data_IF_806529633309
#
_entry.id   IF_806529633309
#
_cell.length_a   1.000
_cell.length_b   1.000
_cell.length_c   1.000
_cell.angle_alpha   90.00
_cell.angle_beta   90.00
_cell.angle_gamma   90.00
#
_symmetry.space_group_name_H-M   'P 1'
#
loop_
_entity.id
_entity.type
_entity.pdbx_description
1 polymer ?
#
# COMPACT_ATOMS: atom_id res chain seq x y z
N UNK A 1 -14.48 -21.04 9.53
CA UNK A 1 -13.45 -20.96 9.88
C UNK A 1 -12.68 -21.28 11.15
N UNK A 2 -12.39 -21.99 11.70
CA UNK A 2 -11.85 -21.97 13.54
C UNK A 2 -10.41 -21.60 12.80
N UNK A 3 -9.81 -20.78 13.64
CA UNK A 3 -8.59 -20.79 13.91
C UNK A 3 -8.00 -21.36 14.69
N UNK A 4 -6.88 -22.40 14.64
CA UNK A 4 -6.37 -22.83 15.11
C UNK A 4 -4.71 -21.84 16.15
N UNK A 5 -5.46 -20.83 16.85
CA UNK A 5 -3.95 -20.42 17.07
C UNK A 5 -2.92 -21.44 18.31
N UNK A 6 -1.72 -21.44 17.47
CA UNK A 6 -0.83 -22.14 18.40
C UNK A 6 -0.14 -21.45 19.10
N UNK A 7 -1.11 -21.85 20.38
CA UNK A 7 -0.13 -21.70 21.58
C UNK A 7 0.73 -21.73 22.23
N UNK A 8 2.20 -21.10 21.80
CA UNK A 8 3.57 -21.46 22.39
C UNK A 8 3.23 -21.03 23.96
N UNK A 9 3.57 -22.38 24.91
CA UNK A 9 3.51 -22.20 26.33
C UNK A 9 5.18 -21.92 26.72
N UNK A 10 5.29 -20.73 27.02
CA UNK A 10 6.69 -20.73 28.00
C UNK A 10 6.89 -20.39 29.42
N UNK A 11 7.35 -21.68 30.51
CA UNK A 11 7.46 -21.12 32.07
C UNK A 11 8.90 -20.44 32.39
N UNK A 12 8.77 -19.73 33.05
CA UNK A 12 9.97 -18.95 33.57
C UNK A 12 9.78 -19.13 34.70
N UNK A 13 10.53 -20.39 35.68
CA UNK A 13 10.91 -20.44 37.03
C UNK A 13 11.56 -19.62 37.57
N UNK A 14 11.12 -19.20 38.90
CA UNK A 14 12.51 -18.57 39.78
C UNK A 14 13.08 -19.41 40.65
N UNK A 15 14.56 -19.43 41.13
CA UNK A 15 15.77 -19.88 41.30
C UNK A 15 15.63 -20.77 42.77
N UNK A 16 14.13 -20.08 43.44
CA UNK A 16 13.80 -20.53 44.53
C UNK A 16 13.19 -22.02 44.55
N UNK A 17 12.68 -22.42 43.07
CA UNK A 17 11.92 -24.08 42.94
C UNK A 17 13.20 -24.92 42.51
N UNK A 18 14.36 -24.38 42.55
CA UNK A 18 15.26 -25.33 42.22
C UNK A 18 15.06 -26.65 42.84
N UNK A 19 15.01 -28.02 42.45
CA UNK A 19 14.53 -29.41 43.04
C UNK A 19 13.29 -29.32 43.36
N UNK A 20 12.19 -28.28 42.84
CA UNK A 20 10.57 -28.56 43.61
C UNK A 20 9.60 -28.63 42.51
N UNK A 21 10.24 -28.55 40.95
CA UNK A 21 9.81 -28.76 39.60
C UNK A 21 9.77 -30.30 39.15
N UNK A 22 8.78 -30.87 39.35
CA UNK A 22 8.55 -32.05 38.10
C UNK A 22 7.52 -31.97 37.15
N UNK A 23 7.50 -32.80 36.31
CA UNK A 23 6.63 -32.86 34.77
C UNK A 23 7.57 -32.75 33.77
N UNK A 24 6.76 -32.97 32.93
CA UNK A 24 7.56 -33.17 31.19
C UNK A 24 8.33 -31.51 30.78
N UNK A 25 8.64 -30.89 31.37
CA UNK A 25 9.62 -29.91 31.81
C UNK A 25 11.05 -30.49 32.76
N UNK A 26 10.84 -31.64 33.08
CA UNK A 26 12.22 -32.25 34.08
C UNK A 26 12.05 -31.55 35.39
N UNK A 27 13.27 -31.77 36.27
CA UNK A 27 13.30 -31.51 37.76
C UNK A 27 13.70 -29.92 37.79
N UNK A 28 13.96 -28.99 37.23
CA UNK A 28 14.75 -28.33 37.58
C UNK A 28 16.16 -28.52 38.52
N UNK A 29 16.88 -28.92 38.15
CA UNK A 29 18.25 -29.50 38.90
C UNK A 29 19.12 -28.96 38.38
N UNK A 30 18.97 -28.48 37.18
CA UNK A 30 20.04 -28.28 36.49
C UNK A 30 21.12 -28.85 35.85
N UNK A 31 20.55 -29.89 35.75
CA UNK A 31 21.35 -31.62 34.77
C UNK A 31 20.45 -31.67 33.78
N UNK A 32 20.91 -31.54 32.35
CA UNK A 32 20.16 -32.26 31.62
C UNK A 32 19.82 -33.64 31.16
N UNK A 33 20.72 -34.28 31.96
CA UNK A 33 20.76 -35.75 32.25
C UNK A 33 19.23 -36.30 32.87
N UNK A 34 18.87 -35.61 33.85
CA UNK A 34 17.69 -36.35 34.50
C UNK A 34 16.26 -35.74 34.26
N UNK A 35 16.77 -34.97 32.85
CA UNK A 35 15.24 -33.87 32.62
C UNK A 35 14.11 -35.24 31.86
N UNK A 36 14.64 -36.06 31.66
CA UNK A 36 13.82 -37.42 30.75
C UNK A 36 13.29 -38.08 32.17
N UNK A 37 13.13 -37.86 34.13
CA UNK A 37 13.35 -38.74 34.87
C UNK A 37 11.32 -38.63 35.24
N UNK A 38 10.82 -39.82 34.80
CA UNK A 38 9.63 -39.81 35.38
C UNK A 38 9.13 -39.84 36.52
N UNK A 39 7.59 -40.31 36.64
CA UNK A 39 7.20 -39.56 38.18
C UNK A 39 8.30 -40.92 39.38
N UNK A 40 7.85 -41.90 38.87
CA UNK A 40 8.42 -43.32 39.74
C UNK A 40 9.64 -43.12 39.93
N UNK A 41 10.63 -41.70 39.70
CA UNK A 41 12.14 -41.46 39.95
C UNK A 41 13.10 -42.54 38.94
N UNK A 42 12.30 -43.45 37.39
CA UNK A 42 13.02 -43.88 36.88
C UNK A 42 13.84 -43.08 35.81
N UNK A 43 14.61 -42.98 34.98
CA UNK A 43 15.07 -42.63 33.62
C UNK A 43 14.68 -43.18 32.67
N UNK A 44 13.46 -42.63 32.22
CA UNK A 44 13.32 -43.02 30.61
C UNK A 44 14.01 -43.62 29.78
N UNK A 45 13.96 -44.43 28.98
CA UNK A 45 14.01 -45.38 27.96
C UNK A 45 13.94 -44.05 26.39
N UNK A 46 12.78 -43.79 26.17
CA UNK A 46 12.30 -43.03 25.01
C UNK A 46 11.82 -41.87 25.48
N UNK A 47 11.54 -40.81 24.55
CA UNK A 47 10.88 -39.69 24.81
C UNK A 47 9.08 -40.29 24.71
N UNK A 48 8.65 -40.95 23.65
CA UNK A 48 7.12 -41.70 24.44
C UNK A 48 6.73 -42.07 25.55
N UNK A 49 8.04 -43.17 25.47
CA UNK A 49 7.64 -43.60 27.55
C UNK A 49 7.69 -42.30 28.51
N UNK A 50 8.70 -41.20 28.30
CA UNK A 50 8.52 -40.34 29.24
C UNK A 50 7.40 -39.76 29.14
N UNK A 51 6.88 -39.00 27.89
CA UNK A 51 5.49 -38.37 27.61
C UNK A 51 4.60 -39.14 28.38
N UNK A 52 4.72 -40.26 27.99
CA UNK A 52 2.86 -41.39 28.62
C UNK A 52 2.88 -41.47 30.40
N UNK A 53 4.36 -41.65 30.49
CA UNK A 53 4.42 -41.20 31.89
C UNK A 53 4.20 -40.20 33.03
N UNK A 54 3.59 -39.40 32.29
CA UNK A 54 3.30 -37.52 33.20
C UNK A 54 1.85 -37.36 32.58
N UNK A 55 1.27 -38.26 31.88
CA UNK A 55 -0.24 -38.40 31.58
C UNK A 55 -0.93 -38.53 33.16
N UNK A 56 -1.72 -37.73 33.02
CA UNK A 56 -3.54 -37.26 33.91
C UNK A 56 -4.62 -37.68 33.88
N UNK A 57 -5.39 -38.55 34.37
CA UNK A 57 -6.58 -38.97 33.98
C UNK A 57 -6.29 -40.23 33.04
N UNK A 58 -7.55 -41.04 33.55
CA UNK A 58 -8.02 -42.36 33.15
C UNK A 58 -8.53 -41.83 31.81
N UNK A 59 -8.15 -41.37 30.65
CA UNK A 59 -8.39 -41.27 29.37
C UNK A 59 -7.75 -41.88 28.63
N UNK A 60 -7.96 -42.78 27.57
CA UNK A 60 -7.22 -43.67 26.51
C UNK A 60 -6.81 -42.45 25.91
N UNK A 61 -5.42 -41.64 26.13
CA UNK A 61 -4.91 -40.63 24.98
C UNK A 61 -4.07 -41.66 24.11
N UNK A 62 -4.82 -41.93 23.42
CA UNK A 62 -4.10 -42.63 22.08
C UNK A 62 -3.28 -41.34 21.33
N UNK A 63 -2.40 -40.74 21.42
CA UNK A 63 -1.41 -39.75 20.60
C UNK A 63 -1.69 -40.85 19.61
N UNK A 64 -2.06 -40.21 18.81
CA UNK A 64 -2.36 -40.38 16.99
C UNK A 64 -1.01 -40.54 16.19
N UNK A 65 -0.56 -42.32 16.66
CA UNK A 65 0.34 -42.82 16.02
C UNK A 65 -0.14 -42.82 14.44
N UNK A 66 0.55 -42.21 14.02
CA UNK A 66 0.57 -42.12 12.20
C UNK A 66 1.09 -43.84 12.08
N UNK A 67 0.51 -44.29 11.13
CA UNK A 67 0.81 -45.76 10.87
C UNK A 67 2.92 -45.93 10.15
N UNK A 68 3.61 -46.65 10.13
CA UNK A 68 4.53 -46.56 9.57
C UNK A 68 4.63 -46.57 8.24
N UNK A 69 3.65 -46.90 7.60
CA UNK A 69 3.38 -46.60 6.26
C UNK A 69 3.12 -44.96 6.13
N UNK A 70 1.69 -44.57 6.70
CA UNK A 70 1.64 -43.18 6.48
C UNK A 70 2.74 -42.31 6.91
N UNK A 71 4.05 -42.74 7.85
CA UNK A 71 4.95 -41.88 8.61
C UNK A 71 5.99 -42.25 7.45
N UNK A 72 6.45 -43.33 6.64
CA UNK A 72 7.05 -43.19 5.12
C UNK A 72 6.41 -42.56 3.91
N UNK A 73 5.03 -42.00 4.25
CA UNK A 73 4.73 -41.45 2.70
C UNK A 73 4.83 -40.22 3.09
N UNK A 74 4.86 -39.65 4.44
CA UNK A 74 5.09 -38.10 5.10
C UNK A 74 6.77 -37.76 4.59
N UNK A 75 7.94 -39.21 4.94
CA UNK A 75 8.76 -38.67 5.01
C UNK A 75 9.13 -38.24 3.42
N UNK A 76 8.79 -39.14 2.11
CA UNK A 76 8.74 -38.48 1.09
C UNK A 76 7.98 -37.61 0.62
N UNK A 77 7.12 -36.76 1.03
CA UNK A 77 6.71 -35.46 1.33
C UNK A 77 7.64 -34.68 0.99
N UNK A 78 8.52 -34.79 2.70
CA UNK A 78 9.18 -33.95 3.18
C UNK A 78 10.71 -33.95 2.67
N UNK A 79 10.99 -35.04 2.07
CA UNK A 79 12.82 -35.13 1.23
C UNK A 79 12.89 -33.88 0.35
N UNK A 80 12.01 -33.19 -0.13
CA UNK A 80 12.04 -31.97 -0.73
C UNK A 80 12.61 -31.01 -0.52
N UNK A 81 12.79 -30.77 1.06
CA UNK A 81 14.01 -29.61 1.65
C UNK A 81 14.74 -29.56 0.88
N UNK A 82 15.25 -31.00 1.11
CA UNK A 82 17.09 -31.12 0.68
C UNK A 82 17.02 -30.76 -0.87
N UNK A 83 16.56 -30.43 -1.45
CA UNK A 83 16.71 -30.05 -2.73
C UNK A 83 16.14 -28.78 -3.33
N UNK A 84 16.68 -28.29 -4.36
CA UNK A 84 16.14 -26.26 -4.53
C UNK A 84 15.22 -26.68 -4.99
N UNK A 85 14.63 -25.25 -4.61
CA UNK A 85 15.24 -24.23 -4.15
C UNK A 85 15.12 -23.98 -2.75
N UNK A 86 14.99 -25.07 -2.07
CA UNK A 86 15.09 -25.09 -0.38
C UNK A 86 16.14 -25.08 0.24
N UNK A 87 17.03 -25.85 -0.64
CA UNK A 87 18.42 -25.72 -0.06
C UNK A 87 19.35 -24.55 0.02
N UNK A 88 18.95 -23.46 -0.63
CA UNK A 88 19.49 -21.72 -0.61
C UNK A 88 19.35 -20.90 0.79
N UNK A 89 18.07 -22.01 2.06
CA UNK A 89 17.82 -21.87 3.09
C UNK A 89 18.66 -22.50 4.45
N UNK A 90 18.99 -23.41 4.18
CA UNK A 90 20.10 -24.78 4.59
C UNK A 90 20.80 -23.68 5.90
N UNK A 91 21.93 -22.34 5.47
CA UNK A 91 22.19 -21.88 6.41
C UNK A 91 21.73 -21.47 7.29
N UNK A 92 20.48 -20.72 7.23
CA UNK A 92 19.51 -20.46 8.34
C UNK A 92 18.86 -21.58 8.90
N UNK A 93 17.92 -22.31 8.30
CA UNK A 93 17.52 -23.30 8.53
C UNK A 93 17.66 -24.92 8.41
N UNK A 94 18.72 -25.27 9.03
CA UNK A 94 19.01 -26.81 8.91
C UNK A 94 18.04 -27.80 8.64
N UNK A 95 18.05 -28.75 7.51
CA UNK A 95 17.02 -29.85 7.38
C UNK A 95 16.78 -30.33 8.84
N UNK A 96 18.00 -31.17 8.79
CA UNK A 96 17.73 -32.14 10.53
C UNK A 96 16.87 -31.34 11.37
N UNK A 97 17.31 -30.55 11.26
CA UNK A 97 15.97 -29.59 12.80
C UNK A 97 14.94 -29.26 12.65
N UNK A 98 14.37 -29.39 10.83
CA UNK A 98 12.96 -29.06 10.67
C UNK A 98 11.95 -30.03 10.24
N UNK A 99 13.01 -31.47 9.65
CA UNK A 99 12.98 -33.16 8.87
C UNK A 99 11.80 -33.38 10.20
N UNK A 100 11.80 -33.94 11.10
CA UNK A 100 10.82 -34.21 12.08
C UNK A 100 9.46 -33.59 12.11
N UNK A 101 9.40 -32.52 12.22
CA UNK A 101 8.61 -31.43 12.53
C UNK A 101 7.88 -31.47 10.89
N UNK A 102 8.26 -31.50 9.90
CA UNK A 102 7.50 -32.03 8.53
C UNK A 102 7.03 -32.76 8.34
N UNK A 103 7.65 -34.32 8.94
CA UNK A 103 6.73 -35.46 8.42
C UNK A 103 5.73 -35.57 9.68
N UNK A 104 6.12 -34.98 11.19
CA UNK A 104 5.03 -35.01 11.73
C UNK A 104 3.42 -34.54 11.43
N UNK A 105 4.12 -33.49 10.90
CA UNK A 105 2.66 -32.52 10.21
C UNK A 105 1.90 -33.26 9.20
N UNK A 106 3.01 -33.79 7.71
CA UNK A 106 2.05 -34.13 6.86
C UNK A 106 1.46 -35.29 7.07
N UNK A 107 2.16 -36.46 8.04
CA UNK A 107 1.77 -37.55 8.58
C UNK A 107 0.00 -37.24 9.32
N UNK A 108 -0.22 -36.02 10.40
CA UNK A 108 -1.23 -36.05 10.75
C UNK A 108 -1.98 -35.39 9.72
N UNK A 109 -1.58 -34.66 8.48
CA UNK A 109 -2.32 -34.19 7.49
C UNK A 109 -3.22 -35.42 6.66
N UNK A 110 -2.46 -36.42 6.75
CA UNK A 110 -2.57 -37.13 6.18
C UNK A 110 -3.65 -38.24 6.49
N UNK A 111 -3.49 -38.52 7.79
CA UNK A 111 -4.11 -39.16 8.78
C UNK A 111 -5.57 -39.01 8.83
N UNK A 112 -5.43 -37.67 8.71
CA UNK A 112 -7.09 -36.65 8.45
C UNK A 112 -8.09 -36.37 7.04
N UNK A 113 -7.21 -37.61 6.41
CA UNK A 113 -7.91 -37.44 5.06
C UNK A 113 -7.72 -36.60 3.72
N UNK A 114 -5.99 -35.71 4.27
CA UNK A 114 -5.32 -34.87 3.49
C UNK A 114 -4.80 -35.72 2.21
N UNK A 115 -5.17 -34.98 1.11
CA UNK A 115 -4.54 -35.60 0.17
C UNK A 115 -2.81 -35.35 0.04
N UNK A 116 -1.73 -36.14 -0.89
CA UNK A 116 -0.52 -36.11 -0.80
C UNK A 116 -0.05 -34.40 -0.54
N UNK A 117 -0.76 -34.10 -2.02
CA UNK A 117 0.07 -32.63 -2.67
C UNK A 117 -0.38 -31.40 -1.73
N UNK A 118 -1.79 -31.61 -0.82
CA UNK A 118 -2.13 -30.49 0.03
C UNK A 118 -1.10 -30.98 1.48
N UNK A 119 -0.50 -32.10 1.78
CA UNK A 119 0.01 -32.16 3.26
C UNK A 119 1.53 -31.58 2.70
N UNK A 120 1.66 -31.90 1.60
CA UNK A 120 3.56 -31.55 1.32
C UNK A 120 3.11 -30.34 1.19
N UNK A 121 2.60 -29.37 0.54
CA UNK A 121 2.48 -28.35 0.06
C UNK A 121 2.09 -27.65 1.78
N UNK A 122 1.12 -27.95 2.52
CA UNK A 122 1.38 -27.39 3.81
C UNK A 122 2.42 -27.34 4.74
N UNK A 123 3.15 -28.32 4.88
CA UNK A 123 4.51 -28.90 5.28
C UNK A 123 5.67 -28.33 4.64
N UNK A 124 5.87 -28.31 3.64
CA UNK A 124 6.88 -27.84 3.22
C UNK A 124 6.78 -26.12 2.83
N UNK A 125 5.63 -25.63 2.87
CA UNK A 125 5.33 -24.04 3.13
C UNK A 125 5.89 -23.18 4.58
N UNK A 126 6.05 -24.26 5.62
CA UNK A 126 6.22 -23.63 6.81
C UNK A 126 7.62 -23.78 6.64
N UNK A 127 8.41 -23.98 5.80
CA UNK A 127 10.44 -24.56 6.03
C UNK A 127 10.31 -22.79 5.23
N UNK A 128 9.73 -22.34 3.98
CA UNK A 128 9.67 -21.13 3.29
C UNK A 128 9.51 -20.23 4.43
N UNK A 129 8.29 -20.51 4.95
CA UNK A 129 8.24 -19.14 5.83
C UNK A 129 8.81 -18.81 7.04
N UNK A 130 9.63 -20.09 7.37
CA UNK A 130 10.50 -19.85 8.69
C UNK A 130 11.49 -19.91 7.97
N UNK A 131 12.17 -19.62 7.14
CA UNK A 131 13.09 -19.09 6.36
C UNK A 131 13.09 -17.95 6.09
N UNK A 132 12.21 -16.91 5.43
CA UNK A 132 12.02 -15.65 4.77
C UNK A 132 11.48 -15.07 6.06
N UNK A 133 11.18 -15.92 7.67
CA UNK A 133 10.89 -15.06 8.63
C UNK A 133 12.12 -14.80 8.80
N UNK A 134 13.30 -15.35 8.89
CA UNK A 134 14.90 -15.02 9.38
C UNK A 134 15.47 -14.29 8.33
N UNK A 135 15.44 -14.23 6.54
CA UNK A 135 15.99 -13.55 5.51
C UNK A 135 15.08 -13.68 5.09
N UNK A 136 14.32 -12.34 4.17
CA UNK A 136 13.12 -11.88 3.42
C UNK A 136 13.99 -12.14 1.89
N UNK A 137 15.46 -11.82 1.87
CA UNK A 137 16.32 -11.64 0.67
C UNK A 137 16.69 -13.37 -0.24
N UNK A 138 16.48 -14.23 0.58
CA UNK A 138 16.80 -16.11 -0.16
C UNK A 138 15.37 -16.26 -0.83
N UNK A 139 16.39 -16.69 -2.22
CA UNK A 139 15.33 -16.93 -3.67
C UNK A 139 14.51 -17.70 -3.47
N UNK A 140 13.21 -17.72 -2.19
CA UNK A 140 12.42 -18.99 -2.68
C UNK A 140 10.97 -18.59 -3.40
N UNK A 141 10.85 -17.40 -4.36
CA UNK A 141 9.47 -17.16 -4.67
C UNK A 141 9.07 -17.85 -5.78
N UNK A 142 9.90 -19.03 -6.37
CA UNK A 142 9.59 -20.47 -7.21
C UNK A 142 9.51 -21.61 -6.71
N UNK A 143 9.21 -21.73 -5.06
CA UNK A 143 9.34 -23.25 -4.75
C UNK A 143 7.96 -23.68 -4.69
N UNK A 144 7.07 -23.08 -4.64
CA UNK A 144 5.60 -23.15 -4.99
C UNK A 144 5.58 -24.09 -6.89
N UNK A 145 5.83 -23.41 -7.28
CA UNK A 145 6.31 -23.54 -9.01
C UNK A 145 6.72 -25.26 -9.23
N UNK A 146 8.26 -24.87 -8.54
CA UNK A 146 9.07 -26.34 -8.40
C UNK A 146 8.32 -27.97 -7.38
N UNK A 147 7.23 -27.32 -6.47
CA UNK A 147 7.14 -27.89 -5.58
C UNK A 147 5.91 -28.53 -6.17
N UNK A 148 5.24 -27.63 -7.09
CA UNK A 148 3.96 -28.32 -7.37
C UNK A 148 2.85 -28.15 -6.61
N UNK A 149 2.82 -26.81 -6.02
CA UNK A 149 2.29 -26.17 -4.67
C UNK A 149 1.62 -24.92 -4.81
N UNK A 150 0.48 -24.84 -6.32
CA UNK A 150 0.00 -23.69 -6.70
C UNK A 150 -0.78 -22.92 -6.06
N UNK A 151 -0.77 -21.40 -5.78
CA UNK A 151 -2.06 -20.65 -5.05
C UNK A 151 -2.39 -19.82 -6.14
N UNK A 152 -3.68 -19.62 -6.10
CA UNK A 152 -4.57 -19.06 -6.69
C UNK A 152 -5.25 -17.49 -5.99
N UNK A 153 -4.25 -16.32 -6.98
CA UNK A 153 -4.79 -14.82 -6.62
C UNK A 153 -5.68 -14.35 -7.32
N UNK A 154 -6.62 -13.22 -7.18
CA UNK A 154 -7.60 -12.39 -7.91
C UNK A 154 -6.43 -11.84 -8.74
N UNK A 155 -6.73 -10.95 -9.80
CA UNK A 155 -5.96 -10.38 -10.78
C UNK A 155 -5.10 -9.32 -10.24
N UNK A 156 -4.04 -8.95 -10.44
CA UNK A 156 -3.36 -8.02 -10.07
C UNK A 156 -2.62 -8.27 -8.34
N UNK A 157 -3.02 -9.55 -7.58
CA UNK A 157 -1.81 -10.00 -6.52
C UNK A 157 -1.45 -11.09 -6.96
N UNK A 158 -0.27 -11.33 -6.55
CA UNK A 158 0.39 -12.53 -6.13
C UNK A 158 0.72 -12.99 -4.80
N UNK A 159 0.72 -14.33 -5.01
CA UNK A 159 0.53 -15.22 -3.61
C UNK A 159 2.41 -14.55 -2.84
N UNK A 160 2.59 -14.05 -1.41
CA UNK A 160 3.55 -14.30 -0.87
C UNK A 160 3.33 -15.33 0.16
N UNK A 161 4.64 -16.23 0.82
CA UNK A 161 4.38 -17.32 1.69
C UNK A 161 4.86 -16.32 3.11
N UNK A 162 5.29 -14.81 3.09
CA UNK A 162 5.97 -14.17 3.94
C UNK A 162 5.83 -12.78 3.68
N UNK A 163 4.67 -11.75 3.26
CA UNK A 163 4.80 -10.63 3.42
C UNK A 163 5.03 -9.77 4.11
N UNK A 164 5.35 -8.57 4.30
CA UNK A 164 5.43 -8.01 5.35
C UNK A 164 4.52 -7.29 5.54
N UNK A 165 4.18 -6.96 6.69
CA UNK A 165 2.37 -6.59 7.06
C UNK A 165 2.05 -4.81 6.78
N UNK A 166 3.21 -4.17 5.99
CA UNK A 166 2.97 -2.94 5.32
C UNK A 166 2.49 -3.61 3.71
N UNK A 167 1.13 -3.42 3.89
CA UNK A 167 1.20 -3.31 2.21
C UNK A 167 0.39 -2.15 2.16
N UNK A 168 0.63 -1.41 1.16
CA UNK A 168 0.57 0.19 0.74
C UNK A 168 -0.68 0.11 0.25
N UNK A 169 -1.80 0.92 0.33
CA UNK A 169 -2.65 1.22 0.34
C UNK A 169 -2.44 2.36 -0.22
N UNK A 170 -3.65 2.70 -1.27
CA UNK A 170 -3.81 4.33 -2.03
C UNK A 170 -3.84 5.59 -0.54
N UNK A 171 -4.29 5.28 0.40
CA UNK A 171 -4.25 5.81 1.49
C UNK A 171 -2.59 6.10 2.38
N UNK A 172 -1.62 4.95 2.38
CA UNK A 172 -0.63 4.84 3.03
C UNK A 172 0.59 4.64 1.99
N UNK A 173 0.31 5.03 0.28
CA UNK A 173 1.76 4.62 0.11
C UNK A 173 2.90 5.98 -0.14
N UNK A 174 2.89 6.37 0.04
CA UNK A 174 3.43 7.75 0.48
C UNK A 174 4.19 8.00 1.78
N UNK A 175 3.53 6.96 2.99
CA UNK A 175 4.07 6.73 4.28
C UNK A 175 5.45 5.92 4.32
N UNK A 176 5.91 6.23 4.88
CA UNK A 176 6.88 5.13 5.61
C UNK A 176 6.07 4.12 6.45
N UNK A 177 6.50 2.84 5.53
CA UNK A 177 6.25 1.67 6.28
C UNK A 177 7.39 1.76 8.02
N UNK A 178 6.19 1.94 9.12
CA UNK A 178 7.01 1.82 10.23
C UNK A 178 8.35 1.08 10.21
N UNK A 179 9.00 1.32 11.00
CA UNK A 179 10.38 0.25 11.17
C UNK A 179 9.96 -1.05 11.70
N UNK A 180 9.74 -2.13 11.22
CA UNK A 180 9.14 -3.39 11.24
C UNK A 180 10.30 -4.22 11.48
N UNK A 181 11.10 -4.10 12.27
CA UNK A 181 11.89 -4.68 13.22
C UNK A 181 11.70 -5.76 13.96
N UNK A 182 10.63 -6.24 14.06
CA UNK A 182 9.41 -7.38 14.46
C UNK A 182 8.38 -7.96 14.57
N UNK A 183 7.88 -7.11 13.23
CA UNK A 183 6.35 -8.10 12.58
C UNK A 183 6.26 -9.28 12.01
N UNK A 184 5.85 -10.57 12.81
CA UNK A 184 5.79 -11.61 12.02
C UNK A 184 5.11 -11.24 10.46
N UNK A 185 5.71 -11.92 9.42
CA UNK A 185 5.14 -11.78 7.85
C UNK A 185 3.73 -12.29 8.10
N UNK A 186 3.25 -12.13 7.10
CA UNK A 186 1.65 -13.06 6.59
C UNK A 186 1.43 -13.84 5.15
N UNK A 187 1.34 -14.60 5.10
CA UNK A 187 0.78 -15.61 3.62
C UNK A 187 -0.37 -14.87 3.76
N UNK A 188 -0.36 -15.12 2.30
CA UNK A 188 -1.91 -14.43 1.72
C UNK A 188 -1.64 -13.72 0.10
N UNK A 189 -2.47 -13.52 -0.82
CA UNK A 189 -2.37 -12.47 -1.59
C UNK A 189 -2.23 -11.57 -1.60
N UNK A 190 -1.14 -10.61 -2.17
CA UNK A 190 -0.64 -9.16 -1.76
C UNK A 190 -0.86 -8.85 -3.41
N UNK A 191 -0.89 -7.15 -3.33
CA UNK A 191 -0.77 -6.72 -4.80
C UNK A 191 0.84 -6.45 -5.43
N UNK A 192 0.87 -7.03 -6.42
CA UNK A 192 2.34 -7.32 -7.71
C UNK A 192 3.11 -5.97 -7.17
N UNK A 193 4.44 -6.37 -6.74
CA UNK A 193 5.66 -5.18 -7.02
C UNK A 193 5.08 -4.01 -7.44
N UNK A 194 4.96 -2.82 -6.80
CA UNK A 194 4.79 -1.12 -7.75
C UNK A 194 2.99 -0.94 -7.61
N UNK A 195 2.21 -2.24 -7.37
CA UNK A 195 0.77 -1.54 -7.05
C UNK A 195 0.48 -1.68 -5.96
N UNK A 196 -0.67 -0.87 -5.50
CA UNK A 196 -1.38 -0.37 -4.24
C UNK A 196 -2.73 -1.24 -4.57
N UNK A 197 -3.12 -1.25 -2.88
CA UNK A 197 -4.69 -1.54 -2.61
C UNK A 197 -5.33 -0.46 -2.96
N UNK A 198 -6.62 -0.39 -3.35
CA UNK A 198 -7.74 0.59 -3.15
C UNK A 198 -8.82 -0.25 -3.41
N UNK A 199 -9.76 -0.19 -2.43
CA UNK A 199 -11.38 -1.03 -2.33
C UNK A 199 -11.25 -2.41 -2.56
N UNK A 200 -10.47 -3.28 -2.13
CA UNK A 200 -10.29 -4.22 -2.28
C UNK A 200 -9.59 -4.86 -3.56
N UNK A 201 -9.06 -3.86 -4.57
CA UNK A 201 -8.56 -4.17 -5.86
C UNK A 201 -7.24 -3.58 -5.73
N UNK A 202 -5.82 -4.14 -6.39
CA UNK A 202 -5.00 -3.41 -6.57
C UNK A 202 -4.91 -2.80 -7.97
N UNK A 203 -4.10 -1.29 -8.01
CA UNK A 203 -4.39 -0.62 -8.77
C UNK A 203 -2.96 0.15 -8.81
N UNK A 204 -2.53 0.66 -10.07
CA UNK A 204 -1.40 1.33 -10.25
C UNK A 204 -1.63 2.83 -9.75
N UNK A 205 -0.33 3.43 -8.56
CA UNK A 205 -0.65 4.30 -7.53
C UNK A 205 -1.12 5.20 -8.31
N UNK A 206 -0.89 5.43 -10.00
CA UNK A 206 -1.05 6.58 -10.67
C UNK A 206 -2.88 7.17 -10.72
N UNK A 207 -3.31 5.66 -9.82
CA UNK A 207 -4.61 5.67 -10.02
C UNK A 207 -5.29 6.04 -8.52
N UNK A 208 -4.42 6.36 -7.93
CA UNK A 208 -4.56 6.66 -6.41
C UNK A 208 -5.10 8.13 -6.61
N UNK A 209 -4.98 9.20 -7.61
CA UNK A 209 -5.42 10.32 -7.47
C UNK A 209 -6.64 10.74 -6.84
N UNK A 210 -6.28 11.17 -5.70
CA UNK A 210 -7.13 11.35 -4.16
C UNK A 210 -7.27 12.87 -3.86
N UNK A 211 -5.98 13.53 -4.18
CA UNK A 211 -5.89 15.33 -3.65
C UNK A 211 -7.34 15.38 -5.30
N UNK A 212 -7.84 15.75 -4.95
CA UNK A 212 -9.43 16.42 -6.02
C UNK A 212 -9.68 17.96 -5.09
N UNK A 213 -9.20 18.66 -6.48
CA UNK A 213 -9.78 20.21 -5.94
C UNK A 213 -10.45 20.39 -6.97
N UNK A 214 -12.15 21.37 -6.64
CA UNK A 214 -12.80 22.01 -7.40
C UNK A 214 -13.45 23.23 -7.54
N UNK A 215 -14.25 23.70 -8.28
CA UNK A 215 -14.08 24.89 -8.22
C UNK A 215 -15.63 25.07 -9.00
N UNK A 216 -16.68 26.08 -8.84
CA UNK A 216 -17.46 25.82 -9.51
C UNK A 216 -18.45 27.22 -9.77
N UNK A 217 -19.44 27.82 -10.15
CA UNK A 217 -20.30 28.68 -9.59
C UNK A 217 -19.88 30.23 -9.77
N UNK A 218 -20.41 30.88 -8.93
CA UNK A 218 -19.58 32.13 -8.24
C UNK A 218 -18.82 32.05 -6.96
N UNK A 219 -17.40 31.59 -7.91
CA UNK A 219 -16.87 30.82 -7.66
C UNK A 219 -16.34 30.76 -6.21
N UNK A 220 -16.81 29.18 -5.98
CA UNK A 220 -17.07 28.00 -4.66
C UNK A 220 -15.69 27.29 -4.97
N UNK A 221 -15.22 27.38 -4.25
CA UNK A 221 -13.53 26.21 -3.68
C UNK A 221 -14.42 25.29 -2.66
N UNK A 222 -13.51 24.33 -3.20
CA UNK A 222 -13.06 23.49 -2.79
C UNK A 222 -11.80 22.94 -2.61
N UNK A 223 -10.87 22.62 -1.37
CA UNK A 223 -9.54 22.51 -1.77
C UNK A 223 -9.55 20.81 -1.83
N UNK A 224 -8.43 20.64 -1.94
CA UNK A 224 -7.58 19.39 -1.77
C UNK A 224 -8.36 18.59 -0.60
N UNK A 225 -8.13 19.02 1.00
CA UNK A 225 -8.57 18.57 1.72
C UNK A 225 -9.75 18.84 2.09
N UNK A 226 -10.50 19.15 1.06
CA UNK A 226 -11.79 19.26 1.47
C UNK A 226 -12.60 20.84 2.10
N UNK A 227 -11.95 21.12 2.74
CA UNK A 227 -12.08 22.94 2.89
C UNK A 227 -12.85 23.84 1.66
N UNK A 228 -13.95 24.22 2.08
CA UNK A 228 -15.09 25.11 1.26
C UNK A 228 -14.87 26.42 1.43
N UNK A 229 -14.79 27.28 0.65
CA UNK A 229 -14.41 28.69 0.71
C UNK A 229 -14.83 29.36 -0.82
N UNK A 230 -15.57 30.50 -0.46
CA UNK A 230 -16.14 31.35 -1.04
C UNK A 230 -14.97 32.60 -1.67
N UNK A 231 -14.59 32.58 -2.98
CA UNK A 231 -14.04 33.73 -3.45
C UNK A 231 -14.19 34.51 -4.79
N UNK A 232 -14.29 35.58 -4.48
CA UNK A 232 -15.49 36.34 -5.90
C UNK A 232 -13.96 37.22 -5.93
N UNK A 233 -12.95 36.69 -6.99
CA UNK A 233 -11.88 37.53 -7.47
C UNK A 233 -11.97 37.53 -8.87
N UNK A 234 -11.90 38.54 -9.74
CA UNK A 234 -11.44 39.29 -11.03
C UNK A 234 -10.01 39.09 -11.47
N UNK A 235 -9.61 37.88 -11.53
CA UNK A 235 -8.29 38.36 -12.17
C UNK A 235 -7.95 36.77 -12.40
N UNK A 236 -6.55 36.46 -12.68
CA UNK A 236 -6.21 34.92 -12.82
C UNK A 236 -5.62 34.74 -11.32
N UNK A 237 -5.41 33.49 -10.81
CA UNK A 237 -5.48 32.90 -9.56
C UNK A 237 -4.50 31.55 -9.95
N UNK A 238 -3.48 31.50 -8.81
CA UNK A 238 -2.97 30.14 -8.79
C UNK A 238 -3.85 29.38 -8.29
N UNK A 239 -4.51 28.25 -9.08
CA UNK A 239 -5.39 27.44 -8.17
C UNK A 239 -4.57 26.63 -6.92
N UNK A 240 -3.46 25.77 -8.44
CA UNK A 240 -2.22 25.08 -7.28
C UNK A 240 -0.96 25.08 -8.45
N UNK A 241 -0.13 24.64 -8.10
CA UNK A 241 1.40 24.48 -8.42
C UNK A 241 1.80 23.69 -7.43
N UNK A 242 3.10 22.74 -7.70
CA UNK A 242 3.91 22.12 -7.08
C UNK A 242 4.69 23.41 -6.12
N UNK A 243 5.24 23.24 -5.22
CA UNK A 243 5.97 23.92 -4.06
C UNK A 243 7.60 23.67 -4.47
N UNK A 244 8.25 24.65 -4.88
CA UNK A 244 9.42 24.52 -5.25
C UNK A 244 9.99 26.30 -4.91
N UNK A 245 10.92 26.06 -3.77
CA UNK A 245 11.07 27.61 -3.75
C UNK A 245 12.06 28.06 -4.59
N UNK A 246 12.62 27.24 -5.57
CA UNK A 246 13.59 27.80 -6.84
C UNK A 246 12.69 28.61 -7.58
N UNK A 247 11.44 28.17 -7.65
CA UNK A 247 10.22 28.90 -8.73
C UNK A 247 10.16 27.18 -9.86
N UNK A 248 11.17 26.23 -10.03
CA UNK A 248 11.13 24.86 -11.09
C UNK A 248 9.73 24.29 -10.59
N UNK A 249 8.46 25.05 -10.49
CA UNK A 249 7.51 24.37 -10.62
C UNK A 249 7.07 23.12 -11.43
N UNK A 250 6.94 21.63 -11.19
CA UNK A 250 6.89 20.59 -11.98
C UNK A 250 5.47 21.00 -12.77
N UNK A 251 4.31 21.81 -11.91
CA UNK A 251 2.87 21.60 -12.78
C UNK A 251 2.65 23.24 -12.16
N UNK A 252 2.08 23.86 -13.18
CA UNK A 252 1.03 24.91 -12.51
C UNK A 252 -0.24 25.04 -13.01
N UNK A 253 -1.21 25.43 -12.57
CA UNK A 253 -2.35 25.45 -12.59
C UNK A 253 -3.43 26.91 -12.34
N UNK A 254 -3.90 27.24 -13.19
CA UNK A 254 -3.96 28.91 -13.63
C UNK A 254 -5.65 28.55 -13.63
N UNK A 255 -6.38 29.08 -13.10
CA UNK A 255 -7.90 29.95 -13.40
C UNK A 255 -8.23 31.29 -13.63
N UNK A 256 -8.91 31.65 -14.54
CA UNK A 256 -8.95 32.66 -15.00
C UNK A 256 -10.89 33.12 -15.04
N UNK A 257 -10.78 34.50 -14.10
CA UNK A 257 -11.88 34.52 -13.25
C UNK A 257 -12.45 36.16 -13.75
N UNK A 258 -13.92 36.14 -14.53
CA UNK A 258 -14.22 37.36 -15.26
C UNK A 258 -15.61 37.41 -14.32
N UNK A 259 -16.18 38.99 -14.24
CA UNK A 259 -17.40 39.10 -14.55
C UNK A 259 -18.17 37.97 -15.12
N UNK A 260 -19.42 37.56 -14.71
CA UNK A 260 -20.33 36.83 -15.73
C UNK A 260 -21.71 38.33 -15.39
N UNK A 261 -22.01 38.36 -16.79
CA UNK A 261 -23.07 38.73 -16.72
C UNK A 261 -24.50 38.59 -16.73
N UNK A 262 -24.61 38.07 -15.04
CA UNK A 262 -25.75 37.31 -14.90
C UNK A 262 -26.42 38.59 -13.44
N UNK A 263 -27.88 38.56 -13.10
CA UNK A 263 -28.25 39.48 -11.75
C UNK A 263 -28.69 38.39 -10.73
N UNK A 264 -28.04 38.81 -10.24
CA UNK A 264 -27.35 39.68 -9.34
C UNK A 264 -25.33 39.23 -10.62
N UNK A 265 -25.04 40.34 -9.87
CA UNK A 265 -23.30 40.28 -10.84
C UNK A 265 -22.84 39.23 -10.16
N UNK A 266 -22.47 38.13 -10.84
CA UNK A 266 -21.14 37.09 -10.22
C UNK A 266 -20.14 36.90 -11.28
N UNK A 267 -18.84 36.20 -10.11
CA UNK A 267 -17.85 35.81 -11.06
C UNK A 267 -18.08 34.30 -11.48
N UNK A 268 -17.25 34.34 -12.51
CA UNK A 268 -17.29 32.90 -13.48
C UNK A 268 -15.60 32.25 -13.73
N UNK A 269 -15.37 31.42 -13.55
CA UNK A 269 -14.30 30.55 -14.26
C UNK A 269 -14.56 30.55 -15.94
N UNK A 270 -13.91 31.39 -16.83
CA UNK A 270 -13.87 31.52 -17.97
C UNK A 270 -12.60 30.64 -18.36
N UNK A 271 -12.02 29.90 -17.90
CA UNK A 271 -11.12 28.82 -18.38
C UNK A 271 -9.92 28.61 -17.05
N UNK A 272 -9.39 27.61 -17.91
CA UNK A 272 -8.06 27.04 -17.08
C UNK A 272 -6.91 26.80 -17.85
N UNK A 273 -5.54 27.07 -17.57
CA UNK A 273 -4.67 27.13 -18.09
C UNK A 273 -3.53 26.18 -17.22
N UNK A 274 -2.81 25.42 -17.07
CA UNK A 274 -1.73 24.67 -16.95
C UNK A 274 -0.64 24.74 -17.66
N UNK A 275 0.70 24.69 -17.06
CA UNK A 275 1.83 24.82 -17.29
C UNK A 275 2.59 23.42 -16.58
N UNK A 276 3.27 22.86 -17.73
CA UNK A 276 4.56 22.06 -17.73
C UNK A 276 5.49 21.69 -18.57
N UNK A 277 6.69 21.62 -17.62
CA UNK A 277 7.92 21.20 -18.38
C UNK A 277 8.44 22.48 -19.79
N UNK A 278 7.92 24.02 -19.35
CA UNK A 278 7.59 25.07 -20.37
C UNK A 278 6.71 24.70 -21.61
N UNK A 279 5.50 23.67 -21.55
CA UNK A 279 4.60 24.03 -22.57
C UNK A 279 3.55 24.21 -21.68
N UNK A 280 2.24 24.59 -22.59
CA UNK A 280 1.15 25.28 -21.71
C UNK A 280 0.09 24.41 -22.51
N UNK A 281 -0.96 24.25 -21.90
CA UNK A 281 -2.37 23.80 -22.05
C UNK A 281 -3.18 24.30 -21.48
N UNK A 282 -4.95 24.93 -22.42
CA UNK A 282 -5.60 25.97 -21.83
C UNK A 282 -6.85 25.55 -22.74
N UNK A 283 -7.91 25.58 -21.97
CA UNK A 283 -9.34 25.65 -22.10
C UNK A 283 -9.86 26.95 -21.63
N UNK A 284 -10.69 27.49 -22.69
CA UNK A 284 -10.99 29.15 -22.45
C UNK A 284 -13.08 28.83 -22.57
N UNK A 285 -13.55 28.98 -22.25
CA UNK A 285 -15.07 29.56 -22.76
C UNK A 285 -15.23 30.91 -22.99
N UNK A 286 -15.72 31.09 -24.63
CA UNK A 286 -15.27 32.01 -25.30
C UNK A 286 -16.84 33.15 -24.75
N UNK A 287 -17.29 34.21 -25.02
CA UNK A 287 -18.60 35.24 -24.93
C UNK A 287 -19.50 33.95 -25.98
N UNK A 288 -19.24 33.42 -26.47
CA UNK A 288 -20.51 33.00 -27.37
C UNK A 288 -20.89 31.96 -27.28
N UNK A 289 -20.35 30.76 -25.93
CA UNK A 289 -20.53 29.82 -25.48
C UNK A 289 -20.11 28.58 -25.76
N UNK A 290 -18.88 28.90 -26.65
CA UNK A 290 -18.00 27.82 -27.45
C UNK A 290 -17.07 27.54 -26.65
N UNK A 291 -16.47 26.33 -25.85
CA UNK A 291 -15.11 25.76 -25.57
C UNK A 291 -13.98 26.17 -26.77
N UNK A 292 -12.92 26.36 -26.21
CA UNK A 292 -11.63 26.80 -27.01
C UNK A 292 -10.98 26.43 -26.29
N UNK A 293 -10.23 25.35 -27.03
CA UNK A 293 -8.78 24.63 -26.13
C UNK A 293 -8.06 24.93 -26.93
N UNK A 294 -6.60 25.16 -26.65
CA UNK A 294 -5.53 25.73 -27.17
C UNK A 294 -4.27 25.18 -26.46
N UNK A 295 -3.31 24.72 -27.17
CA UNK A 295 -2.27 24.03 -27.26
C UNK A 295 -0.89 24.44 -27.31
N UNK A 296 0.10 25.55 -26.96
CA UNK A 296 1.44 26.29 -27.18
C UNK A 296 0.54 27.70 -27.96
N UNK A 297 -0.51 27.74 -27.63
CA UNK A 297 -1.39 28.91 -27.86
C UNK A 297 -2.31 28.98 -29.02
N UNK A 298 -1.92 28.27 -29.84
CA UNK A 298 -2.57 27.86 -30.91
C UNK A 298 -3.91 26.69 -30.40
N UNK A 299 -5.25 27.22 -31.39
CA UNK A 299 -6.53 26.29 -30.87
C UNK A 299 -6.18 25.17 -32.30
N UNK A 300 -7.13 23.93 -31.27
CA UNK A 300 -7.20 22.58 -31.71
C UNK A 300 -8.21 22.79 -32.51
N UNK A 301 -7.41 21.93 -33.22
CA UNK A 301 -8.19 21.55 -34.40
C UNK A 301 -9.59 20.16 -34.44
N UNK A 302 -9.13 19.10 -33.45
CA UNK A 302 -10.13 17.81 -33.99
C UNK A 302 -8.98 17.17 -32.28
N UNK A 303 -10.29 16.07 -31.69
CA UNK A 303 -9.97 15.64 -30.68
C UNK A 303 -9.98 14.26 -31.08
N UNK A 304 -9.87 13.81 -29.96
CA UNK A 304 -8.51 13.33 -29.18
C UNK A 304 -7.21 14.02 -29.42
N UNK A 305 -6.56 15.05 -28.59
CA UNK A 305 -5.44 15.19 -28.74
C UNK A 305 -4.36 14.45 -28.00
N UNK A 306 -3.11 14.05 -28.64
CA UNK A 306 -1.87 13.95 -27.80
C UNK A 306 -0.87 14.55 -28.35
N UNK A 307 -0.21 14.88 -27.39
CA UNK A 307 1.57 15.17 -27.43
C UNK A 307 2.73 14.38 -26.05
N UNK A 308 3.87 14.81 -26.23
CA UNK A 308 4.56 14.35 -25.16
C UNK A 308 4.10 15.20 -23.85
N UNK A 309 3.60 16.51 -23.50
CA UNK A 309 3.00 16.90 -22.37
C UNK A 309 2.16 16.81 -22.36
N UNK A 310 0.92 16.99 -23.03
CA UNK A 310 -0.67 16.67 -22.85
C UNK A 310 -1.49 15.63 -23.28
N UNK A 311 -2.58 15.56 -22.80
CA UNK A 311 -3.56 14.55 -23.25
C UNK A 311 -4.85 15.40 -23.21
N UNK A 312 -5.35 15.46 -24.52
CA UNK A 312 -6.58 16.53 -24.04
C UNK A 312 -7.82 15.58 -24.95
N UNK A 313 -8.94 15.50 -24.09
CA UNK A 313 -10.55 14.86 -25.07
C UNK A 313 -11.39 16.08 -24.60
N UNK A 314 -12.25 16.01 -25.34
CA UNK A 314 -13.61 16.66 -25.24
C UNK A 314 -14.75 15.63 -25.94
N UNK A 315 -15.55 15.11 -24.66
CA UNK A 315 -16.44 14.19 -24.69
C UNK A 315 -17.66 14.87 -25.01
N UNK A 316 -17.92 16.22 -24.82
CA UNK A 316 -19.07 16.72 -25.79
C UNK A 316 -18.72 18.47 -26.22
N UNK A 317 -19.88 19.24 -26.65
CA UNK A 317 -19.22 20.34 -26.73
C UNK A 317 -18.94 21.32 -25.54
N UNK A 318 -19.45 20.92 -24.62
CA UNK A 318 -19.57 21.58 -23.11
C UNK A 318 -18.55 21.00 -21.98
N UNK A 319 -17.77 19.77 -22.24
CA UNK A 319 -17.11 19.13 -21.46
C UNK A 319 -15.64 19.24 -21.73
N UNK A 320 -14.15 19.55 -21.41
CA UNK A 320 -13.31 19.18 -21.78
C UNK A 320 -12.34 18.34 -20.76
N UNK A 321 -11.27 18.00 -20.86
CA UNK A 321 -10.26 17.20 -20.13
C UNK A 321 -8.80 17.43 -20.60
N UNK A 322 -7.84 18.23 -20.14
CA UNK A 322 -6.57 18.15 -20.53
C UNK A 322 -5.64 17.26 -18.91
N UNK A 323 -5.36 16.29 -19.36
CA UNK A 323 -4.35 15.82 -18.55
C UNK A 323 -2.60 15.67 -18.95
N UNK A 324 -2.03 15.93 -18.00
CA UNK A 324 -0.42 15.88 -18.04
C UNK A 324 -0.46 14.11 -17.61
N UNK A 325 0.38 13.46 -18.40
CA UNK A 325 0.26 11.92 -18.15
C UNK A 325 1.52 11.42 -17.35
N UNK A 326 2.47 12.23 -17.54
CA UNK A 326 3.65 11.85 -16.88
C UNK A 326 3.88 12.29 -15.33
N UNK A 327 3.26 12.81 -14.70
CA UNK A 327 2.66 13.36 -13.53
C UNK A 327 1.41 13.37 -13.10
N UNK A 328 0.77 12.35 -14.05
CA UNK A 328 -0.86 12.11 -13.90
C UNK A 328 -1.77 13.09 -13.12
N UNK A 329 -1.14 14.62 -13.52
CA UNK A 329 -2.49 15.54 -13.38
C UNK A 329 -3.90 15.58 -14.23
N UNK A 330 -4.63 15.46 -14.27
CA UNK A 330 -5.71 15.78 -14.55
C UNK A 330 -6.58 16.48 -14.35
N UNK A 331 -7.18 17.93 -15.43
CA UNK A 331 -8.14 18.74 -15.11
C UNK A 331 -9.35 18.40 -16.15
N UNK A 332 -10.34 18.90 -15.54
CA UNK A 332 -11.75 18.52 -16.05
C UNK A 332 -12.63 20.33 -15.89
N UNK A 333 -13.08 20.55 -17.33
CA UNK A 333 -14.06 22.06 -17.26
C UNK A 333 -15.09 21.71 -17.85
N UNK A 334 -15.95 22.33 -17.25
CA UNK A 334 -17.42 22.30 -17.53
C UNK A 334 -18.22 23.76 -18.24
N UNK A 335 -18.37 23.84 -18.98
CA UNK A 335 -19.29 25.02 -19.63
C UNK A 335 -20.61 25.28 -18.67
N UNK A 336 -21.13 24.42 -18.11
CA UNK A 336 -22.23 24.32 -17.79
C UNK A 336 -22.54 24.72 -16.44
N UNK A 337 -21.57 24.89 -15.22
CA UNK A 337 -21.32 25.39 -14.37
C UNK A 337 -20.24 26.36 -14.21
N UNK A 338 -19.78 26.82 -14.83
CA UNK A 338 -18.27 27.01 -14.76
C UNK A 338 -17.40 26.32 -13.85
N UNK A 339 -17.60 25.01 -13.73
CA UNK A 339 -16.80 24.29 -12.89
C UNK A 339 -15.28 23.57 -13.11
N UNK A 340 -14.37 23.31 -13.13
CA UNK A 340 -13.19 22.98 -13.54
C UNK A 340 -13.22 21.95 -11.75
N UNK A 341 -12.39 20.66 -12.21
CA UNK A 341 -12.27 20.01 -11.60
C UNK A 341 -10.34 19.98 -11.44
N UNK A 342 -9.24 20.01 -10.59
CA UNK A 342 -7.93 19.68 -10.55
C UNK A 342 -7.90 18.02 -10.00
N UNK A 343 -7.20 17.15 -10.55
CA UNK A 343 -6.40 16.08 -9.26
C UNK A 343 -5.55 15.66 -9.41
N UNK A 344 -4.80 15.65 -8.31
CA UNK A 344 -3.20 15.12 -8.49
C UNK A 344 -3.11 13.89 -7.62
N UNK A 345 -1.80 13.18 -7.79
CA UNK A 345 -1.81 12.02 -7.02
C UNK A 345 -1.32 12.07 -5.91
N UNK A 346 -1.88 11.94 -4.26
CA UNK A 346 -1.08 12.36 -3.18
C UNK A 346 0.65 12.16 -3.13
N UNK A 347 0.81 10.71 -3.80
CA UNK A 347 1.83 9.90 -3.11
C UNK A 347 3.30 10.86 -3.85
N UNK A 348 2.90 11.98 -5.06
CA UNK A 348 3.76 13.03 -5.33
C UNK A 348 3.68 13.92 -4.73
N UNK A 349 2.53 14.31 -4.36
CA UNK A 349 2.21 15.52 -4.30
C UNK A 349 1.59 16.37 -3.06
N UNK A 350 1.78 15.37 -2.45
CA UNK A 350 0.68 15.72 -0.67
C UNK A 350 1.95 16.30 0.16
N UNK A 351 1.82 17.36 0.78
CA UNK A 351 2.13 18.23 1.23
C UNK A 351 3.43 19.34 0.03
N UNK A 352 3.22 19.31 -0.94
CA UNK A 352 4.07 19.57 -2.02
C UNK A 352 3.31 20.42 -3.10
N UNK A 353 2.41 20.87 -2.52
CA UNK A 353 1.40 21.97 -3.64
C UNK A 353 0.92 22.93 -2.76
N UNK A 354 1.06 23.99 -3.54
CA UNK A 354 0.76 25.38 -2.77
C UNK A 354 -0.97 25.84 -3.75
N UNK A 355 -1.41 27.07 -3.62
CA UNK A 355 -2.49 27.87 -4.70
C UNK A 355 -3.67 27.81 -3.41
N UNK A 356 -4.81 28.27 -4.36
CA UNK A 356 -6.33 28.25 -3.61
C UNK A 356 -6.52 26.49 -3.29
N UNK A 357 -5.76 25.48 -3.82
CA UNK A 357 -6.53 24.44 -3.43
C UNK A 357 -6.03 23.86 -2.28
N UNK A 358 -4.88 24.21 -2.08
CA UNK A 358 -4.49 23.90 -0.22
C UNK A 358 -2.63 23.35 -0.67
N UNK A 359 -2.27 22.16 0.10
CA UNK A 359 -1.56 21.63 0.22
C UNK A 359 -1.45 19.90 -0.26
N UNK A 360 -2.65 19.46 0.19
CA UNK A 360 -3.22 18.07 0.33
C UNK A 360 -2.56 17.18 1.31
N UNK A 361 -2.73 17.62 2.36
CA UNK A 361 -1.60 16.93 3.76
C UNK A 361 -2.90 16.10 4.86
N UNK A 362 -4.28 16.49 3.94
CA UNK A 362 -5.12 15.26 5.03
C UNK A 362 -5.61 16.83 5.79
N UNK A 363 -5.18 17.84 5.98
CA UNK A 363 -5.61 18.52 6.99
C UNK A 363 -6.19 20.34 6.73
N UNK A 364 -7.56 20.53 6.92
CA UNK A 364 -8.40 21.15 6.05
C UNK A 364 -8.39 22.24 6.41
N UNK A 365 -8.05 22.68 8.30
CA UNK A 365 -7.57 23.94 9.06
C UNK A 365 -6.29 24.74 7.88
N UNK A 366 -5.15 23.80 7.54
CA UNK A 366 -4.76 24.42 7.34
C UNK A 366 -4.31 25.22 5.81
N UNK A 367 -5.68 24.88 5.10
CA UNK A 367 -5.62 25.09 3.28
C UNK A 367 -5.38 26.61 2.78
N UNK A 368 -5.94 27.51 4.24
CA UNK A 368 -5.74 28.79 3.66
C UNK A 368 -4.24 29.16 4.42
N UNK A 369 -3.20 28.87 2.95
CA UNK A 369 -2.03 29.00 3.41
C UNK A 369 -1.71 30.23 2.61
N UNK A 370 -1.02 32.03 3.23
CA UNK A 370 -0.43 32.26 1.78
C UNK A 370 1.03 31.99 1.47
N UNK A 371 1.38 32.48 0.22
CA UNK A 371 2.51 31.83 -0.21
C UNK A 371 3.84 32.35 0.46
N UNK A 372 3.79 33.24 1.67
CA UNK A 372 4.57 32.83 3.15
C UNK A 372 4.74 31.37 3.68
N UNK A 373 3.67 30.81 3.87
CA UNK A 373 3.11 29.61 4.04
C UNK A 373 2.57 30.06 5.91
N UNK A 374 1.88 31.12 6.41
CA UNK A 374 1.45 31.83 7.05
C UNK A 374 0.28 31.54 7.07
N UNK A 375 -0.79 31.67 7.94
CA UNK A 375 -1.87 31.10 7.60
C UNK A 375 -2.58 32.28 7.57
N UNK A 376 -3.87 33.10 6.36
CA UNK A 376 -4.09 33.79 6.30
C UNK A 376 -5.55 33.89 7.40
N UNK A 377 -5.65 35.35 7.80
CA UNK A 377 -6.56 36.07 8.14
C UNK A 377 -7.95 36.16 7.80
N UNK A 378 -8.43 36.11 6.15
CA UNK A 378 -9.30 35.97 6.01
C UNK A 378 -9.72 35.71 4.71
N UNK A 379 -10.57 34.52 4.02
CA UNK A 379 -10.57 34.20 2.88
C UNK A 379 -10.30 35.28 1.74
N UNK A 380 -10.75 36.41 1.72
CA UNK A 380 -10.44 37.70 0.72
C UNK A 380 -9.02 38.01 0.73
N UNK A 381 -7.91 37.62 2.02
CA UNK A 381 -6.61 37.94 2.25
C UNK A 381 -6.40 36.75 1.14
N UNK A 382 -6.65 35.69 1.37
CA UNK A 382 -6.04 34.02 1.11
C UNK A 382 -6.35 34.09 -0.38
N UNK A 383 -7.25 34.69 -1.16
CA UNK A 383 -7.62 34.79 -2.67
C UNK A 383 -6.48 35.48 -3.33
N UNK A 384 -6.78 36.87 -2.51
CA UNK A 384 -5.62 38.16 -3.26
C UNK A 384 -4.40 37.48 -3.27
N UNK A 385 -3.72 36.72 -2.47
CA UNK A 385 -2.59 36.96 -2.35
C UNK A 385 -1.83 35.96 -3.48
N UNK A 386 -2.95 35.12 -4.07
CA UNK A 386 -2.74 33.83 -4.79
C UNK A 386 -3.25 34.67 -6.38
N UNK A 387 -3.08 35.80 -6.32
CA UNK A 387 -3.00 36.49 -7.85
C UNK A 387 -2.29 36.02 -8.41
N UNK A 388 -1.95 35.99 -10.39
CA UNK A 388 -0.99 36.41 -10.67
C UNK A 388 -1.06 37.70 -11.54
N UNK A 389 0.54 38.45 -11.12
CA UNK A 389 0.74 39.32 -11.99
C UNK A 389 0.72 39.52 -13.62
N UNK A 390 0.67 40.19 -14.15
CA UNK A 390 0.90 40.71 -15.43
C UNK A 390 1.91 41.00 -15.80
N UNK A 391 3.09 40.16 -15.89
CA UNK A 391 4.30 40.74 -16.58
C UNK A 391 5.26 40.14 -15.97
N UNK A 392 4.91 38.67 -15.58
CA UNK A 392 6.38 37.67 -15.14
C UNK A 392 6.28 36.70 -16.06
N UNK A 393 6.96 36.91 -17.18
CA UNK A 393 7.57 35.83 -17.64
C UNK A 393 8.58 35.15 -16.80
N UNK A 394 8.34 34.06 -16.16
CA UNK A 394 9.50 33.86 -15.51
C UNK A 394 10.79 33.29 -15.62
N UNK A 395 12.00 34.05 -15.67
CA UNK A 395 12.90 33.93 -16.36
C UNK A 395 13.48 32.78 -16.84
N UNK A 396 13.62 32.14 -17.83
CA UNK A 396 14.53 31.15 -18.38
C UNK A 396 15.69 30.73 -17.70
N UNK A 397 16.41 29.24 -16.69
CA UNK A 397 17.91 29.22 -16.86
C UNK A 397 18.18 30.08 -17.70
N UNK A 398 19.62 30.78 -17.53
CA UNK A 398 20.34 30.71 -18.30
C UNK A 398 21.57 29.62 -18.26
N UNK A 399 21.94 28.91 -18.61
CA UNK A 399 22.98 27.95 -19.14
C UNK A 399 23.76 28.23 -17.67
#
# INVERSE_FOLDING_TARGET
MVHQRRLKYGYVLDKTLLHRVDGLCGFYTGQPGDDKTKPDGSLATTTDEYGDSWAIGDRDCEGRKCSPETTASAFQLCNAIDAKPFSECHALVPPSGFMQGCIERACACLSEGGSEEECKCAALGRYVVKCLELDSSIPLQDWRVVAKCYKACPTGERYSDCHDSCEKTCDTYGHACPDVQSSKCSSGCFCEPGMVRKDGRCVHPDLCGDCTCEGYGDPHYKSFDRHNFTFNGECSYVAARHRDPRGNHKFQVITHNKRCNRNPVTMCTDGVKILHDDSEAEVRLLPTGVLMTLVEGAPLASFPYRDVHFAVERPDDKHVAIAVPAIYLVVTYSAENYGFTLTVPSHQFSNETEGLCGNCNGEAADDLQLPSGERASSVEEFGLSWQVRSGMRMPMPLD
#
